data_IF_920227021553
#
_entry.id   IF_920227021553
#
_cell.length_a   1.000
_cell.length_b   1.000
_cell.length_c   1.000
_cell.angle_alpha   90.00
_cell.angle_beta   90.00
_cell.angle_gamma   90.00
#
_symmetry.space_group_name_H-M   'P 1'
#
loop_
_entity.id
_entity.type
_entity.pdbx_description
1 polymer ?
#
# COMPACT_ATOMS: atom_id res chain seq x y z
N UNK A 1 32.60 23.31 -3.91
CA UNK A 1 30.94 23.11 -4.12
C UNK A 1 30.81 22.61 -5.57
N UNK A 2 31.50 22.65 -6.22
CA UNK A 2 31.30 22.37 -8.17
C UNK A 2 31.00 20.76 -7.88
N UNK A 3 31.48 20.09 -6.92
CA UNK A 3 31.24 18.37 -7.41
C UNK A 3 29.75 18.21 -6.89
N UNK A 4 29.04 19.23 -6.18
CA UNK A 4 27.81 19.03 -6.28
C UNK A 4 27.11 19.37 -7.10
N UNK A 5 27.31 20.41 -7.72
CA UNK A 5 26.62 20.64 -8.61
C UNK A 5 26.42 19.75 -9.74
N UNK A 6 27.62 19.60 -10.05
CA UNK A 6 27.54 18.33 -11.02
C UNK A 6 27.15 16.92 -11.15
N UNK A 7 26.97 16.60 -9.61
CA UNK A 7 26.11 15.65 -9.40
C UNK A 7 24.58 15.74 -9.23
N UNK A 8 24.30 16.78 -8.87
CA UNK A 8 22.89 17.19 -9.00
C UNK A 8 22.45 17.05 -10.94
N UNK A 9 23.24 18.21 -11.30
CA UNK A 9 23.11 18.02 -13.25
C UNK A 9 22.94 16.74 -13.37
N UNK A 10 23.77 16.13 -13.11
CA UNK A 10 24.00 14.31 -14.14
C UNK A 10 22.83 13.50 -13.60
N UNK A 11 22.66 14.02 -12.34
CA UNK A 11 21.13 12.81 -11.96
C UNK A 11 19.87 13.83 -12.75
N UNK A 12 19.85 15.10 -12.70
CA UNK A 12 18.71 15.72 -12.79
C UNK A 12 18.68 15.34 -15.00
N UNK A 13 19.91 15.22 -15.67
CA UNK A 13 20.05 14.99 -16.71
C UNK A 13 19.58 13.14 -17.32
N UNK A 14 19.96 12.47 -16.45
CA UNK A 14 19.39 11.01 -15.89
C UNK A 14 18.40 11.28 -15.50
N UNK A 15 17.86 11.87 -15.19
CA UNK A 15 16.28 11.12 -14.62
C UNK A 15 15.59 12.23 -15.61
N UNK A 16 15.78 13.36 -16.81
CA UNK A 16 15.17 13.51 -17.79
C UNK A 16 15.24 12.78 -18.98
N UNK A 17 16.45 12.28 -18.64
CA UNK A 17 16.38 11.47 -20.25
C UNK A 17 15.85 9.89 -20.07
N UNK A 18 15.61 9.17 -18.50
CA UNK A 18 15.05 7.79 -18.98
C UNK A 18 14.06 8.15 -17.19
N UNK A 19 13.06 9.12 -17.01
CA UNK A 19 12.28 9.51 -16.41
C UNK A 19 11.18 8.32 -16.31
N UNK A 20 10.87 7.76 -17.43
CA UNK A 20 9.94 6.41 -17.85
C UNK A 20 10.13 5.06 -17.26
N UNK A 21 11.75 4.98 -17.09
CA UNK A 21 11.87 4.11 -16.27
C UNK A 21 12.24 3.75 -15.14
N UNK A 22 12.70 5.39 -14.66
CA UNK A 22 12.75 5.62 -12.98
C UNK A 22 11.48 5.79 -12.67
N UNK A 23 10.50 6.30 -13.12
CA UNK A 23 8.58 5.86 -12.25
C UNK A 23 8.53 4.66 -12.25
N UNK A 24 8.41 3.97 -13.51
CA UNK A 24 8.22 2.13 -13.22
C UNK A 24 9.07 1.56 -12.25
N UNK A 25 10.51 1.94 -11.89
CA UNK A 25 11.26 0.95 -11.36
C UNK A 25 10.82 1.65 -9.89
N UNK A 26 10.49 3.04 -9.53
CA UNK A 26 9.78 3.10 -8.15
C UNK A 26 8.33 2.57 -8.05
N UNK A 27 7.84 2.70 -8.96
CA UNK A 27 6.50 2.02 -9.03
C UNK A 27 6.81 0.66 -8.63
N UNK A 28 7.18 -0.48 -9.25
CA UNK A 28 7.63 -1.75 -9.22
C UNK A 28 8.09 -1.97 -7.33
N UNK A 29 9.11 -0.94 -7.02
CA UNK A 29 9.36 -1.12 -5.47
C UNK A 29 8.82 -0.93 -4.83
N UNK A 30 7.46 0.23 -4.48
CA UNK A 30 6.65 0.82 -4.01
C UNK A 30 5.40 -0.42 -3.96
N UNK A 31 4.80 -1.22 -5.03
CA UNK A 31 3.91 -2.11 -4.95
C UNK A 31 4.69 -3.58 -4.39
N UNK A 32 5.92 -3.80 -4.96
CA UNK A 32 6.38 -5.39 -4.33
C UNK A 32 6.77 -4.63 -2.82
N UNK A 33 7.20 -3.84 -2.23
CA UNK A 33 7.11 -3.45 -0.51
C UNK A 33 5.63 -3.78 -0.44
N UNK A 34 4.96 -3.05 -0.67
CA UNK A 34 3.01 -3.00 -0.73
C UNK A 34 2.78 -4.33 -0.24
N UNK A 35 2.90 -5.01 -1.57
CA UNK A 35 2.17 -6.64 -1.16
C UNK A 35 3.11 -7.54 -0.38
N UNK A 36 4.53 -7.87 -0.38
CA UNK A 36 5.40 -8.27 0.88
C UNK A 36 4.71 -7.64 1.58
N UNK A 37 4.66 -6.49 2.29
CA UNK A 37 3.94 -5.92 3.61
C UNK A 37 2.48 -6.85 3.61
N UNK A 38 1.19 -6.88 3.18
CA UNK A 38 0.04 -7.15 3.40
C UNK A 38 0.78 -8.78 3.87
N UNK A 39 1.35 -9.21 2.72
CA UNK A 39 1.43 -11.02 2.76
C UNK A 39 2.21 -11.18 4.07
N UNK A 40 3.01 -10.20 4.56
CA UNK A 40 3.82 -10.58 5.65
C UNK A 40 3.27 -10.76 6.88
N UNK A 41 2.48 -9.71 6.62
CA UNK A 41 1.25 -8.88 8.24
C UNK A 41 0.40 -9.49 8.33
N UNK A 42 -0.60 -9.98 7.59
CA UNK A 42 -1.96 -10.47 7.08
C UNK A 42 -1.90 -12.06 6.91
N UNK A 43 -1.18 -12.37 5.66
CA UNK A 43 -0.63 -13.83 5.30
C UNK A 43 -1.52 -14.76 5.83
N UNK A 44 -2.74 -14.71 5.83
CA UNK A 44 -3.47 -15.99 5.92
C UNK A 44 -3.91 -17.22 5.10
N UNK A 45 -4.10 -16.45 3.43
CA UNK A 45 -4.24 -17.09 2.87
C UNK A 45 -3.02 -17.31 2.01
N UNK A 46 -2.71 -19.12 2.33
CA UNK A 46 -1.12 -19.63 2.30
C UNK A 46 -0.83 -19.44 0.68
N UNK A 47 -2.00 -19.34 -0.27
CA UNK A 47 -1.82 -19.46 -1.63
C UNK A 47 -0.88 -17.86 -2.28
N UNK A 48 -2.04 -17.07 -1.74
CA UNK A 48 -1.91 -15.49 -2.12
C UNK A 48 -0.71 -15.01 -1.23
N UNK A 49 -0.16 -16.01 0.04
CA UNK A 49 0.83 -15.43 0.78
C UNK A 49 2.46 -16.00 0.01
N UNK A 50 2.28 -16.44 -1.69
CA UNK A 50 3.22 -16.88 -1.47
C UNK A 50 4.29 -15.84 -2.39
N UNK A 51 6.10 -16.06 -2.08
CA UNK A 51 6.52 -15.35 -2.62
C UNK A 51 6.31 -14.81 -4.31
N UNK A 52 6.19 -16.16 -5.18
CA UNK A 52 6.15 -15.67 -6.30
C UNK A 52 4.70 -14.93 -6.61
N UNK A 53 3.54 -15.07 -6.41
CA UNK A 53 2.35 -13.94 -6.43
C UNK A 53 2.91 -12.78 -6.04
N UNK A 54 3.40 -12.76 -4.97
CA UNK A 54 3.76 -11.50 -4.48
C UNK A 54 4.65 -10.12 -5.59
N UNK A 55 5.55 -11.10 -6.17
CA UNK A 55 6.86 -10.50 -7.21
C UNK A 55 6.03 -10.73 -8.71
N UNK A 56 4.95 -11.61 -8.84
CA UNK A 56 3.79 -11.82 -10.05
C UNK A 56 3.40 -10.50 -10.32
N UNK A 57 2.25 -10.42 -9.36
CA UNK A 57 1.46 -9.14 -8.69
C UNK A 57 2.10 -7.85 -9.53
N UNK A 58 3.55 -7.78 -7.85
CA UNK A 58 4.05 -6.80 -8.51
C UNK A 58 4.67 -6.42 -9.95
N UNK A 59 5.07 -6.78 -10.86
CA UNK A 59 5.49 -7.00 -12.08
C UNK A 59 4.11 -6.46 -13.02
N UNK A 60 3.21 -7.36 -12.70
CA UNK A 60 1.66 -6.43 -13.59
C UNK A 60 1.69 -5.26 -13.07
N UNK A 61 1.36 -4.66 -11.51
CA UNK A 61 1.04 -3.49 -11.14
C UNK A 61 1.74 -2.56 -11.71
N UNK A 62 3.78 -3.00 -12.12
CA UNK A 62 4.51 -1.94 -12.54
C UNK A 62 4.32 -1.30 -13.89
N UNK A 63 3.27 -2.35 -14.80
CA UNK A 63 2.88 -1.84 -16.14
C UNK A 63 1.27 -1.24 -16.36
N UNK A 64 0.94 -1.41 -15.24
CA UNK A 64 -0.51 -0.63 -14.95
C UNK A 64 -0.25 1.06 -14.27
N UNK A 65 -1.31 1.59 -14.47
CA UNK A 65 -1.11 2.79 -13.04
C UNK A 65 -1.42 2.58 -12.14
N UNK A 66 -0.41 3.52 -11.23
CA UNK A 66 -0.58 3.50 -9.71
C UNK A 66 -2.08 3.40 -9.12
N UNK A 67 -3.21 3.96 -9.57
CA UNK A 67 -4.20 3.57 -8.54
C UNK A 67 -5.00 2.49 -8.87
N UNK A 68 -4.50 1.34 -9.99
CA UNK A 68 -4.83 0.19 -10.30
C UNK A 68 -4.34 -0.69 -9.20
N UNK A 69 -2.89 -0.23 -9.14
CA UNK A 69 -1.88 -0.78 -7.52
C UNK A 69 -2.42 -0.73 -6.40
N UNK A 70 -3.23 0.74 -5.88
CA UNK A 70 -3.67 0.53 -4.87
C UNK A 70 -4.97 -0.32 -4.71
N UNK A 71 -5.70 -0.53 -5.58
CA UNK A 71 -6.76 -1.49 -6.19
C UNK A 71 -6.90 -2.81 -5.98
N UNK A 72 -5.57 -3.27 -5.89
CA UNK A 72 -5.01 -4.85 -6.37
C UNK A 72 -4.12 -4.99 -5.06
N UNK A 73 -3.77 -4.27 -4.35
CA UNK A 73 -3.17 -4.16 -2.78
C UNK A 73 -4.53 -4.31 -1.94
N UNK A 74 -5.50 -3.55 -2.56
CA UNK A 74 -7.27 -3.85 -1.45
C UNK A 74 -7.58 -5.22 -1.49
N UNK A 75 -7.76 -5.64 -2.94
CA UNK A 75 -8.04 -6.53 -2.92
C UNK A 75 -7.59 -7.76 -2.70
N UNK A 76 -6.03 -8.09 -2.52
CA UNK A 76 -5.35 -8.89 -1.88
C UNK A 76 -5.20 -8.51 -0.53
N UNK A 77 -5.93 -7.64 -0.07
CA UNK A 77 -5.76 -7.22 1.62
C UNK A 77 -7.33 -7.77 1.92
N UNK A 78 -9.01 -8.14 0.75
CA UNK A 78 -9.83 -8.64 1.28
C UNK A 78 -9.94 -9.94 1.13
N UNK A 79 -8.73 -10.45 0.37
CA UNK A 79 -9.04 -11.91 -0.20
C UNK A 79 -8.17 -12.41 1.51
N UNK A 80 -7.20 -11.86 1.83
CA UNK A 80 -7.18 -12.37 3.14
C UNK A 80 -7.71 -12.28 4.31
N UNK A 81 -8.58 -11.24 4.37
CA UNK A 81 -9.64 -10.94 5.10
C UNK A 81 -11.12 -11.99 5.22
N UNK A 82 -11.20 -12.46 3.86
CA UNK A 82 -12.16 -13.79 3.60
C UNK A 82 -11.25 -14.82 4.25
N UNK A 83 -10.46 -14.75 4.26
CA UNK A 83 -10.11 -16.52 4.75
C UNK A 83 -9.66 -16.53 5.88
N UNK A 84 -9.85 -15.25 6.49
CA UNK A 84 -9.97 -14.99 8.50
C UNK A 84 -11.56 -15.14 8.76
N UNK A 85 -12.40 -14.56 8.19
CA UNK A 85 -13.49 -14.84 8.53
C UNK A 85 -14.46 -13.63 8.19
N UNK A 86 -15.57 -14.11 7.59
CA UNK A 86 -16.90 -14.16 6.60
C UNK A 86 -16.90 -12.33 7.38
N UNK A 87 -17.38 -12.41 8.44
CA UNK A 87 -17.73 -11.36 8.95
C UNK A 87 -16.65 -10.09 9.08
N UNK A 88 -15.39 -10.23 8.99
CA UNK A 88 -14.08 -9.34 9.13
C UNK A 88 -14.46 -8.74 7.41
N UNK A 89 -14.50 -9.81 6.72
CA UNK A 89 -14.34 -9.30 5.52
C UNK A 89 -15.25 -8.27 5.20
N UNK A 90 -16.35 -8.72 5.70
CA UNK A 90 -17.63 -7.81 5.48
C UNK A 90 -17.42 -6.20 5.76
N UNK A 91 -16.83 -6.14 7.15
CA UNK A 91 -17.19 -4.72 8.02
C UNK A 91 -15.93 -4.83 7.10
N UNK A 92 -14.66 -4.92 7.05
CA UNK A 92 -13.18 -4.31 5.95
C UNK A 92 -13.61 -4.15 4.81
N UNK A 93 -14.48 -4.86 3.83
CA UNK A 93 -15.25 -3.98 2.79
C UNK A 93 -15.75 -3.03 2.76
N UNK A 94 -16.85 -2.89 3.67
CA UNK A 94 -17.54 -1.50 3.85
C UNK A 94 -16.59 -0.40 4.30
N UNK A 95 -15.61 -0.50 5.29
CA UNK A 95 -14.67 0.44 5.16
C UNK A 95 -13.94 0.45 3.89
N UNK A 96 -13.46 0.23 3.34
CA UNK A 96 -12.89 0.21 1.88
C UNK A 96 -13.48 0.51 0.84
N UNK A 97 -15.31 0.37 0.79
CA UNK A 97 -15.82 1.13 0.28
C UNK A 97 -15.88 2.43 0.28
N UNK A 98 -16.41 3.12 1.42
CA UNK A 98 -16.50 4.31 2.25
C UNK A 98 -14.99 5.09 1.57
N UNK A 99 -13.76 4.62 2.12
CA UNK A 99 -12.60 5.39 2.16
C UNK A 99 -12.04 5.20 0.44
N UNK A 100 -12.59 4.22 -0.51
CA UNK A 100 -12.81 4.76 -2.22
C UNK A 100 -13.56 5.57 -2.32
N UNK A 101 -14.81 5.71 -1.88
CA UNK A 101 -15.43 7.39 -2.48
C UNK A 101 -15.10 8.36 -1.87
N UNK A 102 -14.21 8.44 -0.63
CA UNK A 102 -13.39 9.66 -0.59
C UNK A 102 -12.59 9.71 -1.36
N UNK A 103 -11.53 9.03 -1.48
CA UNK A 103 -10.13 8.69 -1.87
C UNK A 103 -10.48 9.29 -3.69
N UNK A 104 -11.20 8.41 -4.07
CA UNK A 104 -11.40 9.00 -5.60
C UNK A 104 -11.99 10.05 -6.26
N UNK A 105 -12.92 10.58 -5.09
CA UNK A 105 -13.62 11.73 -5.40
C UNK A 105 -12.23 12.92 -5.04
N UNK A 106 -11.44 13.38 -3.58
CA UNK A 106 -10.88 14.03 -2.89
C UNK A 106 -9.00 14.14 -3.89
N UNK A 107 -8.53 12.63 -3.79
CA UNK A 107 -7.31 12.31 -3.98
C UNK A 107 -6.74 11.27 -5.05
N UNK A 108 -7.42 11.18 -6.14
CA UNK A 108 -7.13 10.26 -7.25
C UNK A 108 -5.58 9.83 -7.28
N UNK A 109 -5.23 11.10 -7.56
CA UNK A 109 -3.35 10.79 -8.01
C UNK A 109 -3.22 11.12 -7.13
N UNK A 110 -3.11 10.73 -5.98
CA UNK A 110 -2.31 10.72 -4.12
C UNK A 110 -1.76 9.28 -4.21
N UNK A 111 -2.14 8.27 -5.04
CA UNK A 111 -2.40 6.95 -5.27
C UNK A 111 -0.61 6.67 -4.29
N UNK A 112 0.54 6.70 -4.60
CA UNK A 112 2.21 7.01 -4.22
C UNK A 112 1.96 6.98 -2.11
N UNK A 113 1.42 8.41 -2.20
CA UNK A 113 1.01 8.30 -0.68
C UNK A 113 0.08 7.73 0.23
N UNK A 114 -0.93 7.29 -0.82
CA UNK A 114 -1.57 6.43 -0.15
C UNK A 114 -0.61 4.77 0.38
N UNK A 115 -0.09 3.97 -1.01
CA UNK A 115 0.32 3.27 -0.91
C UNK A 115 1.87 3.83 0.38
N UNK A 116 2.39 4.71 0.42
CA UNK A 116 3.37 4.65 1.00
C UNK A 116 3.48 4.67 3.04
N UNK A 117 1.89 5.39 2.78
CA UNK A 117 1.54 5.42 4.61
C UNK A 117 1.63 4.51 5.12
N UNK A 118 1.16 2.96 5.02
CA UNK A 118 1.26 1.87 5.35
C UNK A 118 2.65 1.52 6.00
N UNK A 119 3.27 1.45 4.34
CA UNK A 119 4.77 1.11 4.62
C UNK A 119 5.62 1.70 5.95
N UNK A 120 5.53 3.42 5.61
CA UNK A 120 6.17 4.28 6.98
C UNK A 120 5.60 3.87 8.24
N UNK A 121 4.48 3.10 8.01
CA UNK A 121 4.01 3.12 9.88
C UNK A 121 4.56 1.83 10.16
N UNK A 122 4.74 0.64 8.92
CA UNK A 122 5.47 -0.52 9.56
C UNK A 122 6.95 -0.44 9.56
N UNK A 123 8.18 0.79 8.93
CA UNK A 123 9.25 0.80 9.04
C UNK A 123 9.46 1.42 10.49
N UNK A 124 8.09 2.02 11.58
CA UNK A 124 8.44 2.83 12.70
C UNK A 124 8.53 4.21 12.46
N UNK A 125 8.43 4.99 11.27
CA UNK A 125 8.63 6.19 11.23
C UNK A 125 7.54 6.93 9.65
N UNK A 126 6.21 7.05 11.22
CA UNK A 126 5.40 7.30 10.39
C UNK A 126 5.19 8.54 10.15
N UNK A 127 5.70 9.57 10.56
CA UNK A 127 5.98 11.14 10.38
C UNK A 127 6.43 11.42 9.32
N UNK A 128 7.55 10.48 8.71
CA UNK A 128 8.20 10.86 7.18
C UNK A 128 7.17 11.48 5.94
N UNK A 129 6.12 10.70 6.00
CA UNK A 129 5.02 11.10 4.90
C UNK A 129 4.52 12.10 4.86
N UNK A 130 3.53 12.56 6.16
CA UNK A 130 2.86 13.74 6.24
C UNK A 130 3.97 15.18 6.33
N UNK A 131 5.01 14.68 6.55
CA UNK A 131 6.11 15.84 7.08
C UNK A 131 6.14 16.06 5.51
N UNK A 132 7.03 15.19 4.54
CA UNK A 132 7.16 15.34 3.16
C UNK A 132 6.07 15.79 2.03
N UNK A 133 4.71 15.59 2.15
CA UNK A 133 4.27 16.09 1.87
C UNK A 133 3.61 17.35 1.94
N UNK A 134 3.49 17.41 3.55
CA UNK A 134 3.28 19.14 3.81
C UNK A 134 4.36 19.87 3.33
N UNK A 135 5.79 19.45 3.59
CA UNK A 135 6.56 20.64 2.61
C UNK A 135 6.30 20.80 1.41
N UNK A 136 5.66 19.69 0.35
CA UNK A 136 5.34 20.20 -0.77
C UNK A 136 3.93 20.89 -0.60
N UNK A 137 3.53 21.48 0.01
CA UNK A 137 2.42 22.08 0.18
C UNK A 137 1.11 21.53 -0.74
N UNK A 138 1.00 20.31 -1.01
CA UNK A 138 -0.29 19.28 -1.07
C UNK A 138 -1.43 18.77 -0.18
N UNK A 139 -2.28 19.76 0.14
CA UNK A 139 -3.40 19.36 1.22
C UNK A 139 -4.10 18.70 0.92
N UNK A 140 -4.42 18.15 -0.60
CA UNK A 140 -5.02 17.13 -0.96
C UNK A 140 -4.58 15.65 -0.71
N UNK A 141 -3.56 15.88 0.08
CA UNK A 141 -2.64 14.44 0.07
C UNK A 141 -2.88 14.17 1.73
N UNK A 142 -3.14 14.95 2.46
CA UNK A 142 -3.93 14.63 3.67
C UNK A 142 -4.86 13.44 3.73
N UNK A 143 -6.20 13.34 2.83
CA UNK A 143 -7.12 12.38 2.91
C UNK A 143 -6.29 11.01 2.18
N UNK A 144 -5.34 11.36 1.17
CA UNK A 144 -4.52 10.03 1.03
C UNK A 144 -3.91 9.12 1.98
N UNK A 145 -2.83 9.86 3.05
CA UNK A 145 -2.53 9.67 4.10
C UNK A 145 -3.49 9.24 4.73
N UNK A 146 -4.28 9.92 5.40
CA UNK A 146 -5.26 9.34 6.31
C UNK A 146 -6.04 7.65 5.55
N UNK A 147 -6.30 7.63 4.83
CA UNK A 147 -6.65 6.82 4.26
C UNK A 147 -5.97 5.01 4.29
N UNK A 148 -4.12 6.02 4.39
CA UNK A 148 -3.28 4.56 4.36
C UNK A 148 -2.91 4.54 5.92
N UNK A 149 -3.61 5.69 6.98
CA UNK A 149 -3.18 4.79 8.37
C UNK A 149 -4.50 4.03 8.29
N UNK A 150 -5.33 4.39 8.00
CA UNK A 150 -6.54 3.10 8.63
C UNK A 150 -6.44 1.80 7.85
N UNK A 151 -5.86 1.66 6.61
CA UNK A 151 -5.66 0.46 6.37
C UNK A 151 -4.32 -0.07 6.92
N UNK A 152 -3.47 1.04 7.34
CA UNK A 152 -2.74 -0.05 8.57
C UNK A 152 -3.25 -0.73 9.80
N UNK A 153 -4.20 0.43 10.49
CA UNK A 153 -4.91 -0.01 11.49
C UNK A 153 -5.66 -1.11 11.46
N UNK A 154 -6.65 -1.49 10.62
CA UNK A 154 -7.47 -2.61 10.04
C UNK A 154 -6.53 -3.70 10.35
N UNK A 155 -5.46 -3.53 9.06
CA UNK A 155 -3.92 -4.89 9.27
C UNK A 155 -3.49 -5.37 10.83
N UNK A 156 -3.63 -4.43 11.24
CA UNK A 156 -3.38 -4.60 12.83
C UNK A 156 -3.92 -5.32 13.81
N UNK A 157 -4.82 -4.69 13.37
CA UNK A 157 -6.06 -5.26 14.33
C UNK A 157 -6.64 -6.62 13.91
N UNK A 158 -6.83 -7.11 12.47
CA UNK A 158 -6.76 -8.12 12.15
C UNK A 158 -5.98 -9.30 12.48
N UNK A 159 -4.72 -8.97 12.00
CA UNK A 159 -3.05 -9.64 12.88
C UNK A 159 -3.57 -9.83 14.39
N UNK A 160 -4.53 -8.83 15.14
CA UNK A 160 -4.00 -9.62 16.97
C UNK A 160 -5.48 -10.20 16.73
N UNK A 161 -6.78 -9.85 16.13
CA UNK A 161 -7.89 -10.99 16.08
C UNK A 161 -8.13 -12.01 15.94
N UNK A 162 -7.18 -12.45 14.67
CA UNK A 162 -7.26 -13.73 14.01
C UNK A 162 -7.09 -14.88 14.35
N UNK A 163 -5.98 -15.31 15.54
CA UNK A 163 -6.06 -16.49 16.29
C UNK A 163 -7.57 -16.43 17.22
N UNK A 164 -8.17 -15.60 17.95
CA UNK A 164 -9.07 -15.69 18.23
C UNK A 164 -10.44 -16.04 17.20
N UNK A 165 -10.23 -16.01 16.44
CA UNK A 165 -11.34 -16.18 15.38
C UNK A 165 -11.34 -17.40 14.88
N UNK A 166 -10.27 -17.96 14.56
CA UNK A 166 -9.48 -19.37 14.15
C UNK A 166 -10.18 -20.51 15.25
N UNK A 167 -10.43 -19.77 16.36
CA UNK A 167 -10.59 -20.59 17.79
C UNK A 167 -12.39 -21.30 17.18
N UNK A 168 -13.19 -20.17 16.88
CA UNK A 168 -14.69 -20.28 16.86
C UNK A 168 -15.04 -20.58 15.71
N UNK A 169 -14.13 -21.09 14.56
CA UNK A 169 -13.98 -21.94 13.35
C UNK A 169 -14.37 -23.38 13.48
N UNK A 170 -13.18 -24.18 14.37
CA UNK A 170 -13.32 -25.52 14.86
C UNK A 170 -14.21 -25.87 15.89
N UNK A 171 -14.98 -24.90 16.18
CA UNK A 171 -15.81 -25.20 16.82
C UNK A 171 -17.09 -25.34 16.75
N UNK A 172 -17.52 -25.15 15.37
CA UNK A 172 -18.79 -25.37 14.83
C UNK A 172 -18.97 -26.59 13.84
N UNK A 173 -17.79 -27.23 13.61
CA UNK A 173 -17.60 -28.39 12.77
C UNK A 173 -17.08 -29.95 14.02
#
# INVERSE_FOLDING_TARGET
MDNLFMIREKIRELYASHSKIFDKAIQFVVAFLTFYMINSNVGFMKMAASPLVTLALSVICTFLPMTLTVIAASALMLAHMFSVSLSVFIVTALVFLIMYIFYFRLAPKMALALLLTPIAFMLKIPYVIPVAYGLMSVPVSLVAISCGTIIYYIMQYVKKAAPGLDGDRKSVV
#
